data_IF_406319716821
#
_entry.id   IF_406319716821
#
_cell.length_a   1.000
_cell.length_b   1.000
_cell.length_c   1.000
_cell.angle_alpha   90.00
_cell.angle_beta   90.00
_cell.angle_gamma   90.00
#
_symmetry.space_group_name_H-M   'P 1'
#
loop_
_entity.id
_entity.type
_entity.pdbx_description
1 polymer ?
#
# COMPACT_ATOMS: atom_id res chain seq x y z
N UNK A 1 -15.38 -14.05 -79.12
CA UNK A 1 -14.73 -13.57 -78.48
C UNK A 1 -15.12 -12.17 -77.51
N UNK A 2 -16.07 -11.64 -77.84
CA UNK A 2 -16.40 -10.46 -76.82
C UNK A 2 -17.24 -11.43 -75.87
N UNK A 3 -18.39 -12.47 -75.50
CA UNK A 3 -18.89 -12.99 -75.15
C UNK A 3 -17.73 -13.88 -73.74
N UNK A 4 -16.66 -14.31 -74.30
CA UNK A 4 -15.32 -15.10 -73.28
C UNK A 4 -14.55 -13.88 -72.33
N UNK A 5 -14.82 -12.63 -73.36
CA UNK A 5 -13.87 -11.47 -72.75
C UNK A 5 -14.81 -10.78 -71.44
N UNK A 6 -16.47 -10.59 -71.57
CA UNK A 6 -17.30 -10.76 -70.88
C UNK A 6 -17.66 -11.34 -69.73
N UNK A 7 -17.28 -12.49 -70.07
CA UNK A 7 -17.51 -13.60 -68.81
C UNK A 7 -16.12 -14.15 -67.87
N UNK A 8 -14.88 -13.57 -68.74
CA UNK A 8 -13.66 -13.34 -67.99
C UNK A 8 -13.74 -11.62 -66.85
N UNK A 9 -13.89 -10.42 -67.78
CA UNK A 9 -14.24 -9.58 -67.05
C UNK A 9 -15.06 -9.84 -65.58
N UNK A 10 -16.05 -10.56 -65.34
CA UNK A 10 -16.88 -10.61 -64.66
C UNK A 10 -16.76 -11.39 -63.57
N UNK A 11 -15.78 -12.73 -64.10
CA UNK A 11 -15.03 -13.69 -63.17
C UNK A 11 -14.23 -13.14 -62.04
N UNK A 12 -13.32 -12.12 -62.59
CA UNK A 12 -12.03 -11.63 -62.10
C UNK A 12 -12.97 -10.11 -61.16
N UNK A 13 -14.24 -9.49 -62.08
CA UNK A 13 -14.67 -8.87 -60.98
C UNK A 13 -15.80 -9.11 -59.85
N UNK A 14 -16.20 -10.34 -59.67
CA UNK A 14 -16.88 -10.93 -58.40
C UNK A 14 -15.85 -11.82 -57.62
N UNK A 15 -14.36 -12.24 -58.27
CA UNK A 15 -13.46 -12.35 -57.48
C UNK A 15 -12.94 -11.18 -56.48
N UNK A 16 -12.55 -9.97 -57.23
CA UNK A 16 -12.49 -8.82 -56.58
C UNK A 16 -13.13 -8.29 -55.49
N UNK A 17 -13.90 -7.97 -55.72
CA UNK A 17 -15.84 -8.22 -55.12
C UNK A 17 -15.82 -9.24 -53.49
N UNK A 18 -15.54 -10.09 -53.66
CA UNK A 18 -15.54 -11.24 -52.72
C UNK A 18 -14.52 -10.89 -51.85
N UNK A 19 -13.53 -10.98 -52.60
CA UNK A 19 -12.43 -10.60 -51.80
C UNK A 19 -12.38 -9.43 -50.89
N UNK A 20 -12.98 -8.09 -51.58
CA UNK A 20 -12.95 -6.94 -50.66
C UNK A 20 -14.08 -7.10 -49.77
N UNK A 21 -15.00 -7.97 -50.25
CA UNK A 21 -16.28 -8.08 -49.06
C UNK A 21 -15.77 -8.97 -47.83
N UNK A 22 -14.32 -9.81 -48.27
CA UNK A 22 -14.03 -10.95 -46.84
C UNK A 22 -13.19 -10.32 -45.96
N UNK A 23 -12.59 -9.03 -47.15
CA UNK A 23 -11.63 -7.94 -46.40
C UNK A 23 -12.44 -7.14 -45.29
N UNK A 24 -13.53 -6.48 -45.92
CA UNK A 24 -14.36 -5.58 -44.78
C UNK A 24 -15.31 -6.35 -43.76
N UNK A 25 -15.93 -7.31 -43.85
CA UNK A 25 -16.62 -8.55 -43.25
C UNK A 25 -15.12 -8.89 -42.20
N UNK A 26 -14.24 -8.58 -42.23
CA UNK A 26 -12.66 -9.39 -41.29
C UNK A 26 -12.44 -7.94 -40.75
N UNK A 27 -12.55 -6.59 -41.24
CA UNK A 27 -12.74 -4.95 -40.40
C UNK A 27 -13.56 -5.02 -39.45
N UNK A 28 -14.91 -5.55 -40.29
CA UNK A 28 -15.99 -5.10 -39.16
C UNK A 28 -16.23 -5.98 -37.94
N UNK A 29 -15.41 -7.22 -37.93
CA UNK A 29 -15.98 -8.17 -36.43
C UNK A 29 -14.54 -8.24 -36.16
N UNK A 30 -14.07 -7.20 -35.12
CA UNK A 30 -12.70 -7.15 -34.94
C UNK A 30 -12.96 -7.85 -33.05
N UNK A 31 -12.51 -9.40 -33.13
CA UNK A 31 -12.27 -9.60 -31.85
C UNK A 31 -10.77 -9.80 -31.93
N UNK A 32 -9.90 -9.83 -30.68
CA UNK A 32 -8.65 -10.18 -30.96
C UNK A 32 -7.75 -11.41 -30.45
N UNK A 33 -7.78 -11.58 -31.85
CA UNK A 33 -6.98 -13.19 -32.10
C UNK A 33 -6.05 -13.15 -33.34
N UNK A 34 -5.03 -13.67 -33.05
CA UNK A 34 -3.79 -13.81 -33.80
C UNK A 34 -4.06 -14.89 -35.33
N UNK A 35 -5.34 -15.40 -35.34
CA UNK A 35 -5.71 -16.24 -36.32
C UNK A 35 -6.13 -15.30 -37.26
N UNK A 36 -6.62 -14.60 -37.27
CA UNK A 36 -6.97 -12.90 -37.89
C UNK A 36 -6.09 -12.59 -39.34
N UNK A 37 -4.37 -12.28 -38.44
CA UNK A 37 -3.44 -12.15 -38.95
C UNK A 37 -3.19 -12.84 -40.55
N UNK A 38 -3.23 -14.08 -40.32
CA UNK A 38 -3.34 -15.58 -41.48
C UNK A 38 -4.46 -15.24 -42.33
N UNK A 39 -5.22 -14.20 -42.41
CA UNK A 39 -6.50 -13.91 -43.11
C UNK A 39 -6.06 -12.80 -44.16
N UNK A 40 -5.20 -11.97 -43.56
CA UNK A 40 -4.32 -11.08 -44.44
C UNK A 40 -3.19 -10.77 -45.03
N UNK A 41 -2.64 -12.69 -45.40
CA UNK A 41 -1.35 -13.10 -46.39
C UNK A 41 -1.78 -12.47 -47.63
N UNK A 42 -0.71 -12.10 -48.34
CA UNK A 42 -1.03 -12.03 -49.71
C UNK A 42 -1.04 -13.29 -50.28
N UNK A 43 -2.06 -13.10 -51.45
CA UNK A 43 -1.90 -14.36 -52.13
C UNK A 43 -1.76 -14.51 -53.59
N UNK A 44 -0.59 -15.70 -53.88
CA UNK A 44 -0.19 -15.48 -55.53
C UNK A 44 -1.69 -15.06 -56.56
N UNK A 45 -1.69 -13.71 -57.10
CA UNK A 45 -2.92 -13.64 -58.15
C UNK A 45 -3.41 -12.36 -57.64
N UNK A 46 -3.09 -11.95 -56.42
CA UNK A 46 -4.43 -10.78 -55.79
C UNK A 46 -3.67 -9.69 -56.33
N UNK A 47 -4.82 -9.00 -56.86
CA UNK A 47 -4.46 -7.30 -57.89
C UNK A 47 -3.64 -6.34 -56.88
N UNK A 48 -3.31 -5.89 -57.83
CA UNK A 48 -2.13 -4.96 -57.02
C UNK A 48 -2.85 -3.84 -55.80
N UNK A 49 -4.20 -3.18 -56.01
CA UNK A 49 -4.87 -2.58 -55.17
C UNK A 49 -4.98 -3.40 -54.09
N UNK A 50 -5.46 -4.50 -54.05
CA UNK A 50 -5.86 -5.79 -52.92
C UNK A 50 -4.80 -5.17 -52.23
N UNK A 51 -3.60 -5.54 -52.36
CA UNK A 51 -1.83 -5.81 -52.07
C UNK A 51 -1.60 -4.73 -51.23
N UNK A 52 -2.04 -3.80 -51.72
CA UNK A 52 -1.98 -2.23 -51.12
C UNK A 52 -2.73 -2.42 -49.76
N UNK A 53 -4.30 -2.48 -49.72
CA UNK A 53 -5.21 -2.05 -48.88
C UNK A 53 -4.54 -3.34 -47.83
N UNK A 54 -4.06 -4.61 -47.97
CA UNK A 54 -3.97 -5.17 -47.21
C UNK A 54 -2.49 -5.06 -46.24
N UNK A 55 -1.92 -4.33 -47.13
CA UNK A 55 -0.27 -4.05 -46.65
C UNK A 55 -0.60 -2.57 -45.50
N UNK A 56 -1.71 -1.89 -46.02
CA UNK A 56 -2.15 -0.76 -45.17
C UNK A 56 -2.83 -1.54 -44.00
N UNK A 57 -3.60 -2.33 -43.83
CA UNK A 57 -4.29 -2.72 -43.12
C UNK A 57 -3.34 -3.64 -41.69
N UNK A 58 -2.61 -4.22 -42.57
CA UNK A 58 -1.30 -4.63 -41.63
C UNK A 58 -0.63 -3.94 -40.78
N UNK A 59 -0.07 -3.07 -41.41
CA UNK A 59 0.63 -1.71 -40.99
C UNK A 59 -0.34 -1.23 -39.79
N UNK A 60 -1.36 -0.70 -39.93
CA UNK A 60 -2.52 -0.10 -39.09
C UNK A 60 -2.57 -1.40 -37.90
N UNK A 61 -3.01 -2.47 -37.99
CA UNK A 61 -2.86 -3.49 -36.68
C UNK A 61 -1.46 -3.37 -35.87
N UNK A 62 -0.53 -3.77 -36.85
CA UNK A 62 0.57 -3.64 -35.94
C UNK A 62 0.92 -2.32 -35.04
N UNK A 63 0.80 -0.91 -35.85
CA UNK A 63 0.79 0.17 -34.87
C UNK A 63 -0.21 0.08 -34.06
N UNK A 64 -1.58 -0.08 -33.73
CA UNK A 64 -2.67 -0.70 -32.70
C UNK A 64 -2.44 -1.16 -31.85
N UNK A 65 -1.21 -2.86 -32.38
CA UNK A 65 -0.66 -3.66 -31.00
C UNK A 65 -0.08 -3.10 -30.56
N UNK A 66 1.27 -2.26 -31.11
CA UNK A 66 2.16 -1.40 -30.58
C UNK A 66 1.21 -0.15 -29.60
N UNK A 67 0.80 -0.01 -30.09
CA UNK A 67 -0.03 1.20 -29.15
C UNK A 67 -0.55 0.65 -28.04
N UNK A 68 -1.38 -0.39 -28.27
CA UNK A 68 -2.35 -1.50 -26.84
C UNK A 68 -1.11 -1.97 -26.35
N UNK A 69 0.02 -2.05 -26.10
CA UNK A 69 1.27 -3.04 -25.38
C UNK A 69 1.91 -1.91 -24.98
N UNK A 70 1.86 -0.45 -25.63
CA UNK A 70 2.48 0.59 -25.02
C UNK A 70 1.29 1.15 -23.78
N UNK A 71 0.17 0.96 -23.64
CA UNK A 71 -0.70 1.19 -22.49
C UNK A 71 -0.52 0.72 -22.17
N UNK A 72 -0.81 -0.45 -22.34
CA UNK A 72 -0.36 -1.54 -21.16
C UNK A 72 0.37 -1.35 -20.22
N UNK A 73 1.76 -1.37 -20.81
CA UNK A 73 2.84 -1.37 -20.22
C UNK A 73 2.84 0.32 -19.23
N UNK A 74 2.43 0.91 -19.53
CA UNK A 74 2.39 1.97 -18.95
C UNK A 74 1.24 1.94 -17.86
N UNK A 75 -0.28 1.39 -17.82
CA UNK A 75 -0.76 0.99 -16.55
C UNK A 75 -0.24 0.08 -15.74
N UNK A 76 0.61 -0.77 -16.55
CA UNK A 76 0.93 -1.69 -15.62
C UNK A 76 2.48 -1.51 -14.74
N UNK A 77 3.06 -0.78 -15.28
CA UNK A 77 4.63 -0.28 -14.80
C UNK A 77 4.58 0.84 -14.19
N UNK A 78 5.40 1.53 -13.31
CA UNK A 78 5.50 2.73 -13.12
C UNK A 78 6.82 2.66 -14.00
N UNK A 79 6.98 4.12 -14.37
CA UNK A 79 7.77 4.23 -15.34
C UNK A 79 9.25 5.30 -14.56
N UNK A 80 8.82 5.63 -13.11
CA UNK A 80 10.53 6.12 -12.23
C UNK A 80 10.98 4.13 -12.11
N UNK A 81 10.32 3.51 -11.03
CA UNK A 81 11.13 2.56 -10.83
C UNK A 81 11.13 1.19 -11.36
N UNK A 82 9.99 1.11 -12.81
CA UNK A 82 10.08 0.35 -13.60
C UNK A 82 9.75 -0.84 -13.25
N UNK A 83 8.84 -1.29 -11.81
CA UNK A 83 8.06 -2.08 -11.02
C UNK A 83 7.13 -2.42 -11.22
N UNK A 84 6.28 -3.31 -10.96
CA UNK A 84 4.90 -3.45 -11.56
C UNK A 84 3.65 -2.60 -10.41
N UNK A 85 2.78 -1.77 -11.22
CA UNK A 85 1.88 -0.93 -10.20
C UNK A 85 0.66 -1.99 -10.28
N UNK A 86 0.35 -2.88 -11.52
CA UNK A 86 -1.01 -2.93 -11.28
C UNK A 86 -1.01 -4.34 -10.61
N UNK A 87 -2.14 -4.40 -9.95
CA UNK A 87 -1.84 -6.04 -9.17
C UNK A 87 -3.08 -6.81 -9.78
N UNK A 88 -3.58 -6.76 -10.67
CA UNK A 88 -4.38 -7.47 -11.68
C UNK A 88 -2.96 -8.67 -12.05
N UNK A 89 -2.12 -8.29 -12.54
CA UNK A 89 -1.00 -8.78 -12.74
C UNK A 89 -0.23 -10.02 -12.01
N UNK A 90 -0.53 -9.67 -10.54
CA UNK A 90 -0.24 -10.60 -9.85
C UNK A 90 -1.15 -11.63 -9.31
N UNK A 91 -2.40 -11.07 -9.54
CA UNK A 91 -3.92 -11.95 -9.03
C UNK A 91 -4.06 -13.22 -10.22
N UNK A 92 -3.82 -12.55 -11.45
CA UNK A 92 -3.43 -13.10 -12.75
C UNK A 92 -2.79 -14.85 -12.94
N UNK A 93 -1.42 -14.53 -11.81
CA UNK A 93 -0.19 -15.61 -11.40
C UNK A 93 -0.44 -16.25 -10.88
N UNK A 94 -1.79 -16.77 -10.07
CA UNK A 94 -2.09 -17.64 -9.13
C UNK A 94 -0.04 -18.16 -8.80
N UNK A 95 0.51 -17.57 -8.39
CA UNK A 95 1.44 -17.52 -7.66
C UNK A 95 2.04 -17.98 -6.28
N UNK A 96 2.36 -19.47 -5.46
CA UNK A 96 2.47 -19.67 -4.55
C UNK A 96 3.96 -18.46 -3.85
N UNK A 97 3.42 -17.80 -3.52
CA UNK A 97 4.78 -17.02 -3.00
C UNK A 97 4.77 -17.22 -0.93
N UNK A 98 5.94 -17.81 -0.75
CA UNK A 98 6.65 -17.98 0.15
C UNK A 98 6.83 -17.05 1.58
N UNK A 99 6.96 -16.11 1.15
CA UNK A 99 7.53 -14.76 2.32
C UNK A 99 6.94 -13.57 1.46
N UNK A 100 6.28 -12.43 2.26
CA UNK A 100 5.82 -11.28 1.73
C UNK A 100 7.03 -10.53 2.75
N UNK A 101 7.67 -9.33 1.92
CA UNK A 101 8.23 -8.41 2.32
C UNK A 101 8.01 -6.80 1.82
N UNK A 102 8.03 -5.68 2.69
CA UNK A 102 7.79 -4.47 2.29
C UNK A 102 9.35 -3.73 2.43
N UNK A 103 9.88 -2.52 1.41
CA UNK A 103 10.64 -1.79 1.70
C UNK A 103 10.40 -0.67 1.34
N UNK A 104 10.52 0.49 2.64
CA UNK A 104 10.11 1.74 2.44
C UNK A 104 11.15 2.38 2.72
N UNK A 105 12.07 3.62 1.16
CA UNK A 105 12.82 4.72 1.64
C UNK A 105 12.50 5.45 1.98
N UNK A 106 12.98 6.03 3.07
CA UNK A 106 13.13 7.15 4.40
C UNK A 106 14.30 8.14 3.44
N UNK A 107 13.43 9.75 3.88
CA UNK A 107 14.80 10.70 3.44
C UNK A 107 14.60 11.55 2.27
N UNK A 108 13.82 11.01 1.50
CA UNK A 108 13.36 11.08 -0.28
C UNK A 108 12.86 12.56 0.04
N UNK A 109 12.19 12.92 1.04
CA UNK A 109 11.16 14.41 1.17
C UNK A 109 12.86 15.92 0.92
N UNK A 110 13.31 15.31 2.06
CA UNK A 110 14.90 16.09 2.43
C UNK A 110 15.55 15.90 1.59
N UNK A 111 15.76 15.05 0.46
CA UNK A 111 16.38 15.42 -0.80
C UNK A 111 15.75 16.16 -2.12
N UNK A 112 14.28 16.03 -2.31
CA UNK A 112 14.28 17.08 -2.64
C UNK A 112 13.88 18.63 -2.66
N UNK A 113 13.23 18.59 -1.08
CA UNK A 113 13.38 19.95 -0.26
C UNK A 113 14.65 20.81 -0.25
N UNK A 114 15.80 20.19 -0.89
CA UNK A 114 17.15 20.75 -0.76
C UNK A 114 17.65 20.42 -2.29
N UNK A 115 17.44 19.47 -2.91
CA UNK A 115 18.28 19.46 -4.34
C UNK A 115 17.48 19.33 -5.25
N UNK A 116 15.82 19.51 -5.33
CA UNK A 116 14.79 19.54 -6.60
C UNK A 116 14.48 17.76 -6.53
N UNK A 117 13.01 17.59 -7.32
CA UNK A 117 12.58 16.76 -8.17
C UNK A 117 13.45 15.93 -8.97
N UNK A 118 14.45 16.66 -9.52
CA UNK A 118 14.81 15.90 -10.63
C UNK A 118 15.92 14.63 -10.02
N UNK A 119 16.72 15.20 -8.56
CA UNK A 119 18.03 14.63 -7.82
C UNK A 119 17.13 13.68 -7.31
N UNK A 120 16.17 13.49 -6.65
CA UNK A 120 15.59 12.55 -5.96
C UNK A 120 14.86 11.98 -6.69
N UNK A 121 14.53 11.79 -8.34
CA UNK A 121 14.27 10.82 -9.02
C UNK A 121 15.42 9.81 -9.52
N UNK A 122 16.88 10.58 -9.70
CA UNK A 122 17.80 9.47 -10.24
C UNK A 122 18.52 9.19 -9.12
N UNK A 123 18.23 9.19 -7.35
CA UNK A 123 18.36 8.60 -6.82
C UNK A 123 17.28 7.35 -6.49
N UNK A 124 15.56 7.64 -6.26
CA UNK A 124 14.62 6.72 -6.96
C UNK A 124 15.22 5.54 -7.71
N UNK A 125 15.52 6.19 -8.80
CA UNK A 125 15.92 4.93 -10.18
C UNK A 125 17.22 4.01 -9.60
N UNK A 126 18.52 4.57 -9.41
CA UNK A 126 19.66 4.00 -8.83
C UNK A 126 19.01 3.03 -7.58
N UNK A 127 18.07 3.31 -6.48
CA UNK A 127 17.84 2.34 -5.39
C UNK A 127 17.02 1.36 -6.23
N UNK A 128 15.83 1.11 -6.85
CA UNK A 128 15.06 0.74 -7.84
C UNK A 128 15.56 -0.86 -8.26
N UNK A 129 16.93 0.23 -9.30
CA UNK A 129 17.71 -0.65 -10.07
C UNK A 129 18.71 -1.51 -9.12
N UNK A 130 19.18 -1.25 -8.11
CA UNK A 130 19.56 -2.27 -6.95
C UNK A 130 18.61 -3.41 -6.47
N UNK A 131 17.79 -2.81 -6.10
CA UNK A 131 16.77 -3.80 -5.92
C UNK A 131 16.25 -4.80 -6.64
N UNK A 132 16.05 -4.43 -7.99
CA UNK A 132 15.87 -4.90 -9.04
C UNK A 132 16.88 -6.02 -9.19
N UNK A 133 18.29 -5.82 -9.23
CA UNK A 133 19.34 -6.52 -9.35
C UNK A 133 19.64 -7.53 -8.26
N UNK A 134 18.90 -7.52 -7.08
CA UNK A 134 19.17 -8.11 -5.72
C UNK A 134 18.10 -9.15 -5.81
N UNK A 135 16.74 -8.93 -6.21
CA UNK A 135 15.26 -9.66 -5.64
C UNK A 135 14.39 -10.15 -7.06
N UNK A 136 14.93 -9.26 -8.15
CA UNK A 136 13.92 -9.62 -9.26
C UNK A 136 13.91 -10.81 -9.68
N UNK A 137 15.18 -11.81 -9.64
CA UNK A 137 15.08 -13.48 -9.75
C UNK A 137 14.20 -14.19 -8.78
N UNK A 138 14.24 -13.70 -7.79
CA UNK A 138 13.13 -14.47 -6.88
C UNK A 138 11.82 -13.87 -6.32
N UNK A 139 11.74 -12.47 -6.60
CA UNK A 139 10.67 -11.87 -6.38
C UNK A 139 10.02 -11.13 -7.51
N UNK A 140 8.51 -10.71 -7.52
CA UNK A 140 7.77 -9.81 -8.24
C UNK A 140 7.69 -8.86 -7.12
N UNK A 141 8.26 -7.68 -7.72
CA UNK A 141 8.79 -6.14 -7.15
C UNK A 141 7.21 -5.39 -7.55
N UNK A 142 6.37 -4.76 -6.37
CA UNK A 142 5.44 -3.89 -6.69
C UNK A 142 5.44 -2.88 -6.24
N UNK A 143 5.32 -1.82 -7.02
CA UNK A 143 5.31 0.01 -6.25
C UNK A 143 4.23 0.24 -5.69
N UNK A 144 4.05 0.41 -4.87
CA UNK A 144 2.66 1.49 -4.00
C UNK A 144 2.69 2.75 -4.06
N UNK A 145 4.10 3.56 -4.09
CA UNK A 145 4.10 4.41 -4.29
C UNK A 145 5.57 5.23 -4.43
N UNK A 146 6.24 5.97 -4.73
CA UNK A 146 7.65 6.58 -4.78
C UNK A 146 8.76 6.05 -3.63
N UNK A 147 8.49 6.03 -2.75
CA UNK A 147 9.07 5.66 -1.49
C UNK A 147 8.80 3.89 -0.92
N UNK A 148 8.02 3.59 -1.62
CA UNK A 148 6.94 2.03 -0.85
C UNK A 148 6.97 1.03 -2.05
N UNK A 149 8.05 0.09 -1.71
CA UNK A 149 7.90 -1.26 -2.67
C UNK A 149 7.34 -2.54 -1.82
N UNK A 150 6.73 -3.34 -2.49
CA UNK A 150 6.07 -5.06 -2.11
C UNK A 150 7.02 -5.17 -2.68
N UNK A 151 7.75 -7.15 -2.25
CA UNK A 151 8.52 -7.73 -2.64
C UNK A 151 7.48 -9.23 -2.40
N UNK A 152 6.95 -9.47 -3.36
CA UNK A 152 6.52 -10.74 -3.45
C UNK A 152 7.16 -11.90 -3.74
N UNK A 153 7.81 -12.76 -2.80
CA UNK A 153 8.94 -13.91 -2.86
C UNK A 153 8.38 -15.27 -2.91
N UNK A 154 8.94 -16.13 -4.14
CA UNK A 154 9.14 -17.62 -3.85
C UNK A 154 9.90 -18.22 -3.41
N UNK A 155 11.26 -17.80 -2.58
CA UNK A 155 11.69 -18.39 -1.61
C UNK A 155 11.26 -18.39 -0.05
N UNK A 156 11.66 -19.42 0.56
CA UNK A 156 11.11 -19.24 2.05
C UNK A 156 11.15 -17.93 2.94
N UNK A 157 11.12 -17.71 3.69
CA UNK A 157 10.92 -16.19 4.72
C UNK A 157 12.31 -16.15 5.26
N UNK A 158 12.78 -17.34 5.58
CA UNK A 158 14.58 -17.25 6.42
C UNK A 158 15.33 -17.17 5.44
N UNK A 159 15.56 -17.63 4.19
CA UNK A 159 16.26 -17.14 2.97
C UNK A 159 16.44 -16.05 2.44
N UNK A 160 15.01 -15.51 2.26
CA UNK A 160 14.49 -13.72 1.84
C UNK A 160 14.91 -13.10 3.22
N UNK A 161 14.22 -13.41 4.38
CA UNK A 161 14.96 -12.69 5.73
C UNK A 161 16.47 -12.54 5.69
N UNK A 162 17.26 -12.96 4.89
CA UNK A 162 18.53 -12.82 5.50
C UNK A 162 19.01 -11.97 4.29
N UNK A 163 18.54 -11.87 3.07
CA UNK A 163 18.40 -11.42 1.77
C UNK A 163 18.09 -9.53 2.37
N UNK A 164 17.25 -9.92 2.70
CA UNK A 164 16.72 -8.01 2.84
C UNK A 164 17.48 -7.78 4.44
N UNK A 165 17.99 -8.14 5.29
CA UNK A 165 18.80 -7.85 5.93
C UNK A 165 20.37 -7.21 5.85
N UNK A 166 20.75 -7.79 4.77
CA UNK A 166 21.54 -6.97 4.10
C UNK A 166 21.59 -6.30 2.87
N UNK A 167 20.63 -5.53 3.07
CA UNK A 167 20.16 -4.07 2.55
C UNK A 167 21.07 -3.32 2.80
N UNK A 168 21.22 -3.24 4.19
CA UNK A 168 22.21 -1.89 4.72
C UNK A 168 23.17 -1.44 3.98
N UNK A 169 23.97 -2.46 3.42
CA UNK A 169 25.16 -1.68 2.43
C UNK A 169 24.49 -0.84 1.49
N UNK A 170 23.34 -0.32 1.17
CA UNK A 170 23.08 0.67 0.47
C UNK A 170 23.39 2.12 0.91
N UNK A 171 23.80 2.82 2.12
CA UNK A 171 23.78 3.62 3.05
C UNK A 171 24.83 4.54 2.54
N UNK A 172 26.32 3.75 2.10
CA UNK A 172 27.18 4.16 2.33
C UNK A 172 27.56 5.02 0.50
N UNK A 173 27.23 4.36 -0.85
CA UNK A 173 27.19 4.77 -1.73
C UNK A 173 26.66 5.80 -2.62
N UNK A 174 25.67 6.18 -2.00
CA UNK A 174 24.82 7.89 -2.70
C UNK A 174 25.71 9.06 -1.97
N UNK A 175 26.61 9.13 -1.10
CA UNK A 175 27.54 10.37 -1.06
C UNK A 175 26.46 10.91 -0.09
N UNK A 176 25.43 11.36 0.28
CA UNK A 176 24.05 11.83 1.22
C UNK A 176 24.17 11.18 2.76
N UNK A 177 24.73 11.92 3.41
CA UNK A 177 25.21 11.40 4.69
C UNK A 177 23.94 11.50 5.66
N UNK A 178 22.66 12.18 5.13
CA UNK A 178 21.45 11.77 5.82
C UNK A 178 20.20 11.04 4.97
N UNK A 179 21.10 10.28 3.66
CA UNK A 179 19.61 9.90 2.90
C UNK A 179 19.63 8.29 4.03
N UNK A 180 19.06 8.33 4.44
CA UNK A 180 18.77 6.72 5.53
C UNK A 180 17.30 6.16 4.70
N UNK A 181 18.31 4.92 3.94
CA UNK A 181 17.49 3.75 3.14
C UNK A 181 16.96 3.23 4.23
N UNK A 182 15.62 3.05 4.04
CA UNK A 182 14.59 1.58 4.47
C UNK A 182 14.59 1.08 5.84
N UNK A 183 13.39 1.06 5.89
CA UNK A 183 12.76 0.06 7.05
C UNK A 183 11.95 -0.84 6.56
N UNK A 184 11.99 -2.12 6.59
CA UNK A 184 11.69 -3.60 6.33
C UNK A 184 11.25 -4.01 6.68
N UNK A 185 10.00 -4.90 6.34
CA UNK A 185 9.08 -5.75 7.67
C UNK A 185 8.76 -6.64 6.25
N UNK A 186 8.75 -7.97 6.90
CA UNK A 186 8.54 -9.47 6.22
C UNK A 186 7.27 -10.33 7.18
N UNK A 187 6.64 -10.92 6.39
CA UNK A 187 5.76 -11.70 6.81
C UNK A 187 6.24 -13.08 6.09
N UNK A 188 5.62 -14.63 6.67
CA UNK A 188 5.25 -15.55 6.02
C UNK A 188 3.97 -15.49 5.94
N UNK A 189 2.76 -15.62 4.56
CA UNK A 189 1.70 -16.09 4.34
C UNK A 189 1.44 -17.22 4.60
N UNK A 190 0.33 -17.36 5.58
CA UNK A 190 -0.82 -18.55 5.81
C UNK A 190 -1.15 -19.66 4.74
N UNK A 191 -0.88 -20.71 4.29
CA UNK A 191 -1.25 -21.49 3.15
C UNK A 191 -2.46 -21.16 2.56
N UNK A 192 -2.67 -21.08 1.53
CA UNK A 192 -4.12 -20.64 1.20
C UNK A 192 -4.54 -18.68 1.00
N UNK A 193 -3.56 -18.19 1.88
CA UNK A 193 -3.81 -16.44 2.22
C UNK A 193 -3.76 -15.80 0.81
N UNK A 194 -4.40 -15.00 0.08
CA UNK A 194 -3.73 -13.91 -1.07
C UNK A 194 -2.46 -13.46 0.23
N UNK A 195 -1.54 -13.28 -0.61
CA UNK A 195 -0.73 -12.94 -0.25
C UNK A 195 -0.34 -11.23 -0.26
N UNK A 196 -1.43 -10.43 -0.86
CA UNK A 196 -1.92 -9.46 -0.97
C UNK A 196 -2.74 -8.90 0.76
N UNK A 197 -2.76 -9.04 1.38
CA UNK A 197 -3.84 -9.39 2.08
C UNK A 197 -2.74 -8.84 3.52
N UNK A 198 -1.58 -9.45 3.49
CA UNK A 198 -0.31 -9.38 4.02
C UNK A 198 0.28 -7.97 3.82
N UNK A 199 0.37 -7.36 2.10
CA UNK A 199 1.02 -5.91 2.11
C UNK A 199 0.22 -5.36 2.97
N UNK A 200 -0.92 -5.24 2.99
CA UNK A 200 -1.50 -3.80 3.83
C UNK A 200 -1.19 -3.84 5.25
N UNK A 201 -1.17 -5.29 6.12
CA UNK A 201 -0.43 -5.42 7.11
C UNK A 201 0.82 -4.71 7.63
N UNK A 202 1.95 -5.31 6.50
CA UNK A 202 2.82 -4.73 6.44
C UNK A 202 3.16 -3.58 6.15
N UNK A 203 2.38 -2.71 5.24
CA UNK A 203 2.53 -1.42 4.91
C UNK A 203 2.27 -0.41 6.44
N UNK A 204 1.02 -0.97 7.07
CA UNK A 204 1.10 -0.75 8.37
C UNK A 204 2.04 -1.06 9.22
N UNK A 205 2.89 -2.13 9.38
CA UNK A 205 3.71 -2.64 10.41
C UNK A 205 4.72 -1.19 9.87
N UNK A 206 5.39 -0.86 8.77
CA UNK A 206 6.54 0.07 8.37
C UNK A 206 6.15 1.14 9.25
N UNK A 207 4.60 2.18 8.65
CA UNK A 207 4.24 3.34 9.47
C UNK A 207 4.06 3.41 10.94
N UNK A 208 4.30 2.19 11.44
CA UNK A 208 4.27 2.10 13.14
C UNK A 208 5.79 2.33 13.66
N UNK A 209 6.92 1.92 12.62
CA UNK A 209 8.12 2.39 12.71
C UNK A 209 8.88 4.21 12.95
N UNK A 210 8.85 4.25 14.22
CA UNK A 210 9.50 6.28 14.55
C UNK A 210 10.23 6.19 13.65
N UNK A 211 10.17 7.17 12.77
CA UNK A 211 11.14 8.31 11.88
C UNK A 211 12.56 8.17 12.35
N UNK A 212 13.01 8.45 14.04
CA UNK A 212 13.78 8.52 14.21
C UNK A 212 14.98 7.44 14.71
N UNK A 213 14.84 5.75 14.23
CA UNK A 213 15.37 4.70 14.80
C UNK A 213 16.29 4.45 13.13
N UNK A 214 17.27 4.18 13.30
CA UNK A 214 18.23 3.34 12.51
C UNK A 214 17.63 1.98 11.41
N UNK A 215 18.09 1.70 10.42
CA UNK A 215 17.76 1.18 9.74
C UNK A 215 16.67 0.05 10.29
N UNK A 216 15.68 -0.48 10.43
CA UNK A 216 14.80 -1.41 11.14
C UNK A 216 14.59 -1.82 10.31
N UNK A 217 14.96 -3.49 10.39
CA UNK A 217 14.70 -4.93 10.02
C UNK A 217 13.11 -5.43 11.07
N UNK A 218 11.77 -5.70 10.88
CA UNK A 218 10.85 -6.26 11.28
C UNK A 218 10.42 -7.67 10.96
N UNK A 219 10.42 -8.28 11.72
CA UNK A 219 9.38 -9.99 11.12
C UNK A 219 8.05 -9.59 12.43
N UNK A 220 7.15 -9.73 11.43
CA UNK A 220 6.22 -10.31 11.34
C UNK A 220 5.36 -11.44 11.06
N UNK A 221 5.49 -12.00 12.96
CA UNK A 221 4.47 -13.45 12.91
C UNK A 221 3.32 -12.70 13.27
N UNK A 222 2.23 -13.72 13.33
CA UNK A 222 0.95 -13.54 13.32
C UNK A 222 0.36 -12.21 14.86
N UNK A 223 1.14 -12.98 15.85
CA UNK A 223 1.11 -12.22 17.29
C UNK A 223 1.38 -10.39 16.37
N UNK A 224 2.68 -10.76 16.13
CA UNK A 224 2.70 -8.91 15.53
C UNK A 224 1.67 -8.07 14.58
N UNK A 225 1.47 -9.05 13.54
CA UNK A 225 -0.10 -8.78 12.84
C UNK A 225 -1.03 -8.51 13.40
N UNK A 226 -1.40 -9.04 14.15
CA UNK A 226 -2.40 -9.00 15.30
C UNK A 226 -2.55 -7.94 15.77
N UNK A 227 -1.60 -7.72 16.64
CA UNK A 227 -1.21 -6.43 17.42
C UNK A 227 -1.05 -4.79 16.56
N UNK A 228 -0.98 -5.05 14.99
CA UNK A 228 -0.94 -4.06 14.57
C UNK A 228 -2.19 -3.40 13.95
N UNK A 229 -2.70 -4.83 13.76
CA UNK A 229 -4.48 -4.69 13.34
C UNK A 229 -4.95 -4.00 14.37
N UNK A 230 -4.96 -4.13 15.59
CA UNK A 230 -5.22 -3.53 17.15
C UNK A 230 -5.15 -2.28 16.94
N UNK A 231 -4.13 -1.81 16.71
CA UNK A 231 -3.46 -0.74 16.79
C UNK A 231 -3.79 0.01 16.00
N UNK A 232 -4.31 -0.03 14.88
CA UNK A 232 -4.87 0.52 13.63
C UNK A 232 -6.40 0.64 13.61
N UNK A 233 -7.31 -0.33 14.71
CA UNK A 233 -8.79 -0.35 14.96
C UNK A 233 -8.80 0.61 16.09
N UNK A 234 -7.75 1.13 17.05
CA UNK A 234 -7.98 1.87 18.41
C UNK A 234 -7.83 3.38 17.13
N UNK A 235 -6.84 3.48 16.63
CA UNK A 235 -6.52 4.54 16.18
C UNK A 235 -7.51 5.58 15.35
N UNK A 236 -8.61 4.57 14.52
CA UNK A 236 -9.29 4.48 13.94
C UNK A 236 -10.61 4.91 14.74
N UNK A 237 -10.86 4.24 16.10
CA UNK A 237 -12.09 4.60 16.64
C UNK A 237 -12.59 5.29 18.04
N UNK A 238 -11.24 5.77 18.33
CA UNK A 238 -10.62 6.28 19.74
C UNK A 238 -11.83 7.31 20.12
N UNK A 239 -11.72 8.32 18.49
CA UNK A 239 -12.72 9.40 18.53
C UNK A 239 -13.83 9.41 18.52
N UNK A 240 -13.96 8.38 17.95
CA UNK A 240 -15.64 7.96 17.92
C UNK A 240 -16.19 7.41 18.99
N UNK A 241 -15.45 6.28 19.89
CA UNK A 241 -15.63 5.67 20.87
C UNK A 241 -15.72 6.79 22.42
N UNK A 242 -14.87 7.84 22.53
CA UNK A 242 -14.88 9.34 23.25
C UNK A 242 -16.34 9.74 22.45
N UNK A 243 -16.97 10.10 21.74
CA UNK A 243 -17.93 10.49 21.53
C UNK A 243 -19.17 10.01 21.87
N UNK A 244 -18.99 8.24 21.56
CA UNK A 244 -20.17 7.66 22.53
C UNK A 244 -20.42 7.34 23.62
N UNK A 245 -19.14 7.79 24.62
CA UNK A 245 -18.75 7.34 25.72
C UNK A 245 -18.57 6.15 26.17
N UNK A 246 -17.98 5.10 24.96
CA UNK A 246 -16.86 3.83 25.50
C UNK A 246 -15.70 4.45 26.44
N UNK A 247 -15.13 5.85 26.14
CA UNK A 247 -14.67 6.33 27.02
C UNK A 247 -15.11 6.92 27.79
N UNK A 248 -14.40 6.60 29.20
CA UNK A 248 -15.27 6.99 30.91
C UNK A 248 -13.89 6.88 31.75
N UNK A 249 -14.56 7.67 32.76
CA UNK A 249 -13.40 7.74 34.21
C UNK A 249 -13.85 6.73 35.33
N UNK A 250 -12.89 6.46 35.69
CA UNK A 250 -13.16 5.56 37.56
C UNK A 250 -12.42 6.06 38.70
N UNK A 251 -11.92 6.09 39.41
CA UNK A 251 -11.57 6.55 40.69
C UNK A 251 -11.15 5.83 41.13
N UNK A 252 -9.88 5.84 41.41
CA UNK A 252 -9.16 5.03 42.73
C UNK A 252 -8.53 5.82 43.65
N UNK A 253 -9.39 5.22 44.71
CA UNK A 253 -9.06 6.27 46.08
C UNK A 253 -7.41 6.23 46.73
N UNK A 254 -7.11 7.43 47.28
CA UNK A 254 -6.25 7.14 47.70
C UNK A 254 -5.78 7.60 49.17
N UNK A 255 -5.54 6.28 49.96
CA UNK A 255 -5.38 6.54 51.33
C UNK A 255 -4.53 6.55 52.63
N UNK A 256 -4.76 7.17 53.36
CA UNK A 256 -3.43 7.15 53.99
C UNK A 256 -3.24 5.38 54.75
N UNK A 257 -1.87 4.92 55.06
CA UNK A 257 -1.51 3.78 55.39
C UNK A 257 -2.28 3.90 56.89
N UNK A 258 -1.50 4.71 57.32
CA UNK A 258 -1.69 4.54 59.20
C UNK A 258 -3.32 4.73 59.65
N UNK A 259 -3.97 5.73 58.90
CA UNK A 259 -5.37 6.20 59.60
C UNK A 259 -6.54 5.36 58.92
N UNK A 260 -6.23 4.69 57.36
CA UNK A 260 -7.07 4.54 56.42
C UNK A 260 -8.04 5.21 55.97
N UNK A 261 -7.72 6.80 56.38
CA UNK A 261 -8.55 7.85 55.70
C UNK A 261 -8.21 7.72 54.27
N UNK A 262 -9.27 8.57 53.70
CA UNK A 262 -9.26 8.36 51.66
C UNK A 262 -8.67 10.03 51.77
N UNK A 263 -7.68 10.26 51.38
CA UNK A 263 -7.00 12.07 51.14
C UNK A 263 -7.26 12.38 49.77
N UNK A 264 -7.66 11.14 48.60
CA UNK A 264 -8.02 11.92 47.21
C UNK A 264 -7.97 10.83 46.24
N UNK A 265 -8.44 10.83 45.06
CA UNK A 265 -8.36 10.21 44.36
C UNK A 265 -7.93 10.54 42.80
N UNK A 266 -7.38 9.09 42.14
CA UNK A 266 -7.16 9.10 41.12
C UNK A 266 -7.93 8.97 40.04
N UNK A 267 -8.20 9.95 38.56
CA UNK A 267 -8.74 9.59 37.88
C UNK A 267 -8.42 8.78 36.56
N UNK A 268 -9.15 7.68 36.61
CA UNK A 268 -8.40 6.50 35.34
C UNK A 268 -9.01 6.50 34.48
N UNK A 269 -8.60 6.71 33.23
CA UNK A 269 -9.13 6.55 31.69
C UNK A 269 -9.66 5.20 31.62
N UNK A 270 -10.68 4.82 31.15
CA UNK A 270 -10.95 3.57 31.17
C UNK A 270 -11.78 3.34 29.17
N UNK A 271 -11.63 2.41 28.80
CA UNK A 271 -12.28 2.12 27.36
C UNK A 271 -12.95 0.85 27.59
N UNK A 272 -13.94 0.60 27.34
CA UNK A 272 -14.79 -0.64 27.09
C UNK A 272 -15.55 -0.49 25.56
N UNK A 273 -15.04 -1.24 24.97
CA UNK A 273 -15.58 -1.18 23.20
C UNK A 273 -16.97 -2.48 23.22
N UNK A 274 -17.78 -1.83 22.30
CA UNK A 274 -19.35 -3.15 22.38
C UNK A 274 -18.32 -4.06 21.71
N UNK A 275 -17.87 -3.83 20.93
CA UNK A 275 -17.08 -4.94 19.77
C UNK A 275 -16.00 -5.53 19.99
N UNK A 276 -15.05 -4.86 20.76
CA UNK A 276 -13.61 -5.84 21.22
C UNK A 276 -13.48 -5.90 22.83
N UNK A 277 -14.63 -5.52 23.34
CA UNK A 277 -14.23 -5.14 25.07
C UNK A 277 -13.48 -4.14 26.00
N UNK A 278 -12.65 -4.70 26.60
CA UNK A 278 -11.83 -4.03 27.52
C UNK A 278 -10.16 -3.67 26.45
N UNK A 279 -10.43 -2.34 26.77
CA UNK A 279 -9.06 -2.07 25.89
C UNK A 279 -8.31 -1.23 27.37
N UNK A 280 -6.81 -1.74 26.58
CA UNK A 280 -5.81 -1.40 28.03
C UNK A 280 -5.63 -0.01 27.62
N UNK A 281 -5.69 1.30 29.00
CA UNK A 281 -5.27 2.19 28.65
C UNK A 281 -3.82 2.58 28.42
N UNK A 282 -2.73 1.88 28.67
CA UNK A 282 -1.20 2.24 27.78
C UNK A 282 -1.42 1.60 26.66
N UNK A 283 -2.45 1.00 25.92
CA UNK A 283 -2.20 1.37 24.41
C UNK A 283 -2.90 2.11 24.22
N UNK A 284 -4.50 2.49 24.19
CA UNK A 284 -4.67 3.22 23.77
C UNK A 284 -4.16 5.17 23.80
N UNK A 285 -3.63 5.25 25.21
CA UNK A 285 -3.05 6.54 25.18
C UNK A 285 -1.76 6.32 24.62
N UNK A 286 -0.62 5.42 24.45
CA UNK A 286 0.69 5.59 23.23
C UNK A 286 0.30 5.80 21.68
N UNK A 287 -1.34 5.67 21.34
CA UNK A 287 -1.85 5.22 19.64
C UNK A 287 -2.44 6.57 19.87
N UNK A 288 -3.04 7.31 20.66
CA UNK A 288 -3.01 8.78 20.87
C UNK A 288 -2.06 9.92 20.88
N UNK A 289 -1.09 9.49 21.65
CA UNK A 289 0.23 10.17 21.52
C UNK A 289 0.32 10.24 20.11
N UNK A 290 0.68 9.26 19.44
CA UNK A 290 1.35 8.72 18.11
C UNK A 290 0.32 9.30 16.77
N UNK A 291 -0.86 9.80 16.94
CA UNK A 291 -1.43 10.27 15.98
C UNK A 291 -2.09 11.27 16.55
N UNK A 292 -1.72 11.78 17.69
CA UNK A 292 -1.86 13.76 18.17
C UNK A 292 -3.17 13.94 18.39
N UNK A 293 -4.02 12.84 18.90
CA UNK A 293 -5.25 12.96 19.51
C UNK A 293 -5.17 13.23 20.54
N UNK A 294 -3.77 13.12 21.75
CA UNK A 294 -3.74 12.94 23.27
C UNK A 294 -4.15 14.16 23.64
N UNK A 295 -3.89 15.75 23.11
CA UNK A 295 -4.40 16.77 23.67
C UNK A 295 -5.54 16.80 23.67
N UNK A 296 -6.54 16.73 22.36
CA UNK A 296 -7.86 16.21 22.73
C UNK A 296 -8.71 15.57 23.62
N UNK A 297 -8.33 14.23 23.39
CA UNK A 297 -8.54 13.19 24.34
C UNK A 297 -8.44 13.53 25.93
N UNK A 298 -7.14 14.44 26.45
CA UNK A 298 -6.74 14.99 27.54
C UNK A 298 -7.23 16.09 28.02
N UNK A 299 -8.26 16.66 27.02
CA UNK A 299 -9.00 17.93 27.61
C UNK A 299 -10.14 17.39 27.93
N UNK A 300 -10.69 16.47 27.30
CA UNK A 300 -12.07 15.76 27.85
C UNK A 300 -11.94 14.97 28.49
N UNK A 301 -10.75 14.25 29.44
CA UNK A 301 -10.88 14.08 30.70
C UNK A 301 -10.88 14.45 31.43
N UNK A 302 -9.79 16.16 31.79
CA UNK A 302 -9.67 17.09 32.23
C UNK A 302 -11.02 17.57 32.38
N UNK A 303 -11.90 18.04 31.63
CA UNK A 303 -12.99 18.52 31.68
C UNK A 303 -14.09 17.55 32.39
N UNK A 304 -14.45 16.31 32.04
CA UNK A 304 -15.26 15.20 32.91
C UNK A 304 -14.77 14.91 33.83
N UNK A 305 -13.33 15.07 34.42
CA UNK A 305 -12.79 14.85 35.85
C UNK A 305 -13.12 16.01 36.59
N UNK A 306 -13.36 17.12 36.22
CA UNK A 306 -13.65 18.29 37.25
C UNK A 306 -14.72 18.36 37.13
N UNK A 307 -15.51 18.31 36.71
CA UNK A 307 -17.26 18.06 36.41
C UNK A 307 -17.90 16.81 37.14
N UNK A 308 -16.93 15.85 36.94
CA UNK A 308 -18.15 14.96 38.30
C UNK A 308 -17.45 14.95 39.44
N UNK A 309 -15.88 15.57 39.23
CA UNK A 309 -15.56 15.64 41.13
C UNK A 309 -16.51 16.82 41.65
N UNK A 310 -16.96 17.83 40.79
CA UNK A 310 -18.00 19.00 41.06
C UNK A 310 -19.13 17.98 42.08
N UNK A 311 -19.75 17.72 41.31
CA UNK A 311 -20.77 16.91 41.77
C UNK A 311 -20.42 15.99 42.91
N UNK A 312 -19.68 15.27 42.91
CA UNK A 312 -19.37 14.38 43.76
C UNK A 312 -18.99 15.19 45.12
N UNK A 313 -18.03 16.20 45.09
CA UNK A 313 -17.79 17.01 46.08
C UNK A 313 -19.24 17.66 47.26
N UNK A 314 -19.95 18.20 46.54
CA UNK A 314 -21.05 18.08 46.74
C UNK A 314 -21.95 17.09 47.30
N UNK A 315 -21.94 16.36 47.12
CA UNK A 315 -22.98 15.07 47.89
C UNK A 315 -22.04 14.28 49.21
N UNK A 316 -20.62 14.06 49.07
CA UNK A 316 -20.23 13.56 50.03
C UNK A 316 -19.30 14.20 50.99
N UNK A 317 -20.09 15.53 51.01
CA UNK A 317 -19.01 16.42 52.03
C UNK A 317 -17.40 15.98 52.00
N UNK A 318 -16.81 16.00 51.20
CA UNK A 318 -15.64 15.90 51.27
C UNK A 318 -14.57 16.63 51.95
N UNK A 319 -13.45 16.68 52.40
CA UNK A 319 -12.74 17.29 53.49
C UNK A 319 -11.90 18.42 52.68
N UNK A 320 -11.97 19.63 52.81
CA UNK A 320 -11.24 20.78 51.80
C UNK A 320 -9.64 20.17 51.33
N UNK A 321 -9.10 19.23 51.66
CA UNK A 321 -7.68 19.20 51.38
C UNK A 321 -8.06 17.77 50.57
N UNK A 322 -8.71 17.51 50.01
CA UNK A 322 -9.00 16.34 49.06
C UNK A 322 -8.30 16.30 47.67
N UNK A 323 -7.73 15.28 47.58
CA UNK A 323 -6.62 15.82 46.10
C UNK A 323 -7.59 15.12 44.80
N UNK A 324 -7.32 15.73 44.12
CA UNK A 324 -7.88 14.71 42.52
C UNK A 324 -6.82 14.72 41.68
N UNK A 325 -5.99 13.91 41.28
CA UNK A 325 -5.09 13.75 40.74
C UNK A 325 -6.03 12.82 39.14
N UNK A 326 -5.04 13.97 38.08
CA UNK A 326 -5.08 13.52 36.25
C UNK A 326 -4.19 13.36 36.03
N UNK A 327 -3.91 12.20 35.13
CA UNK A 327 -2.45 11.84 34.76
C UNK A 327 -2.51 12.85 33.34
N UNK A 328 -1.39 13.08 33.12
CA UNK A 328 -1.23 13.96 32.06
C UNK A 328 0.26 13.49 31.06
N UNK A 329 0.27 13.67 29.86
CA UNK A 329 0.69 13.35 28.84
C UNK A 329 1.89 14.23 28.80
N UNK A 330 3.26 14.09 28.39
CA UNK A 330 4.07 15.25 28.32
C UNK A 330 4.10 15.88 26.93
N UNK A 331 3.41 14.95 26.00
CA UNK A 331 3.20 15.75 25.12
C UNK A 331 2.04 16.87 24.89
N UNK A 332 0.93 16.80 26.00
CA UNK A 332 0.25 17.94 26.43
C UNK A 332 1.06 18.90 27.11
N UNK A 333 2.52 19.17 27.55
CA UNK A 333 3.12 20.04 28.18
C UNK A 333 3.78 20.56 27.18
N UNK A 334 4.08 20.49 25.58
CA UNK A 334 4.65 21.04 24.58
C UNK A 334 3.85 22.49 23.55
N UNK A 335 3.01 22.21 24.29
CA UNK A 335 1.85 23.02 23.70
C UNK A 335 1.41 24.05 24.30
#
# INVERSE_FOLDING_TARGET
>A
VLLVVYLMTTRVFRRQFSEMTELVNTLAFLPDSTDQIEALKIREGDAKEIISIKNSIAEMKDAEIERSNKLLSLISYDQESGFIKNMAIIESNNNQYLAVGIIKLCGLEAVEAVFGVDERNKIVRKLCQRIAEKYAQCCDIVTFNADLYLLLCRENVQTFTRKIAMINDFDSSFGYRNLRIHKSAICEPLQGENAWSYAEKLKLAISSIRDHMFSEFIFCDDAKLNEIEENIWIARNIRHAMEIGELFLVYQPIVDINTRAILGAEALCRWVSAERGIISPLKFITIAEDIGFINELGYQIIKTAMGEFRHFSQRASLKDDFLLHINVSPWQLNE
#
